data_IF_552199527148
#
_entry.id   IF_552199527148
#
_cell.length_a   1.000
_cell.length_b   1.000
_cell.length_c   1.000
_cell.angle_alpha   90.00
_cell.angle_beta   90.00
_cell.angle_gamma   90.00
#
_symmetry.space_group_name_H-M   'P 1'
#
loop_
_entity.id
_entity.type
_entity.pdbx_description
1 polymer ?
#
# COMPACT_ATOMS: atom_id res chain seq x y z
N UNK A 1 2.88 18.75 8.59
CA UNK A 1 4.11 19.01 9.28
C UNK A 1 4.84 19.51 8.12
N UNK A 2 5.08 20.67 7.66
CA UNK A 2 5.74 21.48 7.01
C UNK A 2 7.06 21.44 7.02
N UNK A 3 8.24 20.54 6.00
CA UNK A 3 9.57 20.76 6.53
C UNK A 3 9.96 22.06 6.35
N UNK A 4 11.15 22.72 7.14
CA UNK A 4 11.47 23.62 7.22
C UNK A 4 12.20 23.59 6.02
N UNK A 5 11.85 24.96 5.01
CA UNK A 5 12.92 24.52 3.98
C UNK A 5 14.26 25.15 4.10
N UNK A 6 14.79 25.55 5.22
CA UNK A 6 16.35 25.62 5.50
C UNK A 6 16.84 24.52 5.78
N UNK A 7 16.31 23.16 6.15
CA UNK A 7 16.98 21.79 6.59
C UNK A 7 17.73 21.11 5.31
N UNK A 8 18.47 21.67 4.45
CA UNK A 8 19.65 20.93 3.27
C UNK A 8 19.06 19.37 3.93
N UNK A 9 19.97 18.88 4.96
CA UNK A 9 19.74 17.72 5.00
C UNK A 9 18.62 16.35 4.70
N UNK A 10 17.67 17.12 5.23
CA UNK A 10 16.45 17.04 4.85
C UNK A 10 15.51 16.84 3.44
N UNK A 11 16.14 18.18 3.08
CA UNK A 11 15.55 18.33 1.41
C UNK A 11 16.42 16.92 1.14
N UNK A 12 17.94 16.88 0.98
CA UNK A 12 18.51 15.60 0.23
C UNK A 12 18.10 14.30 0.33
N UNK A 13 17.28 14.08 1.86
CA UNK A 13 16.70 12.60 2.08
C UNK A 13 15.55 12.38 1.11
N UNK A 14 14.62 13.32 1.29
CA UNK A 14 13.19 13.37 1.11
C UNK A 14 13.83 13.22 -1.17
N UNK A 15 14.83 13.88 -1.39
CA UNK A 15 14.89 13.99 -2.66
C UNK A 15 15.68 12.29 -3.51
N UNK A 16 16.54 11.85 -2.81
CA UNK A 16 16.75 10.71 -2.54
C UNK A 16 15.08 9.51 -2.41
N UNK A 17 14.60 9.69 -1.25
CA UNK A 17 13.58 8.87 -1.13
C UNK A 17 12.68 8.91 -2.75
N UNK A 18 12.00 10.30 -3.09
CA UNK A 18 11.42 10.30 -4.52
C UNK A 18 12.23 9.43 -5.40
N UNK A 19 13.85 9.74 -6.01
CA UNK A 19 14.32 8.80 -6.49
C UNK A 19 14.05 7.05 -6.06
N UNK A 20 14.14 6.81 -4.84
CA UNK A 20 13.51 5.43 -4.86
C UNK A 20 11.97 5.30 -5.46
N UNK A 21 10.75 6.35 -5.35
CA UNK A 21 9.41 5.93 -5.85
C UNK A 21 9.96 5.92 -7.52
N UNK A 22 10.36 6.95 -8.22
CA UNK A 22 10.77 6.80 -9.45
C UNK A 22 11.65 5.88 -10.17
N UNK A 23 12.13 4.82 -9.31
CA UNK A 23 13.10 3.51 -9.46
C UNK A 23 11.69 2.71 -9.89
N UNK A 24 11.00 2.22 -8.66
CA UNK A 24 9.76 1.46 -8.77
C UNK A 24 8.93 1.96 -9.72
N UNK A 25 8.21 3.22 -9.94
CA UNK A 25 7.49 3.59 -10.90
C UNK A 25 7.67 2.98 -12.02
N UNK A 26 9.04 3.07 -12.89
CA UNK A 26 9.59 3.21 -14.19
C UNK A 26 9.38 1.33 -14.14
N UNK A 27 9.85 0.39 -13.13
CA UNK A 27 9.23 -0.83 -13.61
C UNK A 27 8.11 -1.54 -13.69
N UNK A 28 6.79 -0.45 -12.93
CA UNK A 28 5.62 -1.00 -13.27
C UNK A 28 5.24 -0.53 -14.51
N UNK A 29 6.17 1.10 -14.82
CA UNK A 29 5.75 1.36 -16.54
C UNK A 29 5.83 0.13 -17.42
N UNK A 30 6.97 -0.37 -17.31
CA UNK A 30 7.80 -1.24 -18.20
C UNK A 30 6.95 -2.96 -18.10
N UNK A 31 6.45 -2.82 -16.85
CA UNK A 31 5.82 -4.16 -16.82
C UNK A 31 6.83 -5.11 -16.29
N UNK A 32 7.44 -4.91 -15.54
CA UNK A 32 8.24 -5.86 -15.37
C UNK A 32 7.86 -6.98 -14.14
N UNK A 33 8.72 -8.43 -14.98
CA UNK A 33 8.60 -9.29 -13.56
C UNK A 33 9.04 -9.13 -13.03
N UNK A 34 8.18 -9.80 -11.60
CA UNK A 34 8.55 -9.95 -9.67
C UNK A 34 10.50 -10.05 -10.01
N UNK A 35 10.80 -11.10 -10.67
CA UNK A 35 12.07 -11.18 -10.46
C UNK A 35 12.59 -10.14 -11.33
N UNK A 36 12.68 -9.51 -12.03
CA UNK A 36 13.19 -8.53 -12.79
C UNK A 36 13.06 -7.12 -12.03
N UNK A 37 11.92 -6.94 -11.23
CA UNK A 37 12.00 -6.10 -10.35
C UNK A 37 13.11 -6.15 -9.29
N UNK A 38 12.96 -7.26 -8.35
CA UNK A 38 13.68 -8.08 -7.85
C UNK A 38 15.65 -7.24 -7.99
N UNK A 39 15.59 -7.55 -9.06
CA UNK A 39 17.48 -7.25 -9.58
C UNK A 39 16.93 -6.25 -9.77
N UNK A 40 16.32 -5.18 -10.32
CA UNK A 40 16.53 -3.82 -10.38
C UNK A 40 16.64 -3.17 -8.93
N UNK A 41 15.44 -3.26 -7.91
CA UNK A 41 15.95 -3.03 -6.45
C UNK A 41 16.74 -3.30 -6.12
N UNK A 42 17.71 -4.68 -6.34
CA UNK A 42 19.11 -4.56 -5.49
C UNK A 42 20.26 -4.19 -6.16
N UNK A 43 20.30 -3.94 -7.56
CA UNK A 43 21.11 -2.72 -8.47
C UNK A 43 20.88 -1.52 -7.98
N UNK A 44 19.66 -0.79 -8.39
CA UNK A 44 19.32 0.74 -8.01
C UNK A 44 19.32 0.82 -6.70
N UNK A 45 17.67 0.32 -5.89
CA UNK A 45 17.72 0.82 -4.82
C UNK A 45 17.85 0.21 -3.64
N UNK A 46 18.77 -0.52 -3.36
CA UNK A 46 19.72 -1.05 -2.26
C UNK A 46 20.46 -0.13 -2.44
N UNK A 47 22.08 0.41 -3.07
CA UNK A 47 22.93 1.96 -3.03
C UNK A 47 21.69 2.90 -2.34
N UNK A 48 21.11 3.45 -2.94
CA UNK A 48 20.16 4.44 -2.38
C UNK A 48 20.24 4.33 -1.03
N UNK A 49 19.02 3.57 -0.79
CA UNK A 49 18.47 2.91 0.48
C UNK A 49 19.91 3.34 1.49
N UNK A 50 21.32 2.71 1.12
CA UNK A 50 22.23 2.56 2.31
C UNK A 50 22.65 4.35 2.54
N UNK A 51 22.52 4.85 1.43
CA UNK A 51 23.31 6.28 1.39
C UNK A 51 22.10 7.30 2.52
N UNK A 52 20.47 6.67 1.84
CA UNK A 52 19.79 7.40 2.73
C UNK A 52 19.99 7.52 4.04
N UNK A 53 20.05 5.47 4.63
CA UNK A 53 20.45 5.62 6.21
C UNK A 53 21.64 5.76 6.80
N UNK A 54 22.77 6.36 6.08
CA UNK A 54 24.06 6.87 6.41
C UNK A 54 23.91 8.50 6.70
N UNK A 55 22.68 8.96 5.83
CA UNK A 55 22.67 10.49 5.71
C UNK A 55 21.84 10.51 7.30
N UNK A 56 20.32 9.31 7.37
CA UNK A 56 19.55 9.99 8.60
C UNK A 56 20.27 9.32 10.23
N UNK A 57 21.79 8.71 9.72
CA UNK A 57 22.19 8.41 11.43
C UNK A 57 22.91 9.82 11.59
N UNK A 58 24.12 10.54 10.67
CA UNK A 58 24.48 11.53 10.29
C UNK A 58 23.45 12.69 10.71
N UNK A 59 22.51 12.75 10.19
CA UNK A 59 21.47 13.63 10.59
C UNK A 59 20.81 14.01 12.27
N UNK A 60 21.30 12.44 12.51
CA UNK A 60 20.57 11.99 13.75
C UNK A 60 22.01 12.82 15.24
N UNK A 61 23.01 12.62 14.86
CA UNK A 61 24.11 12.82 15.31
C UNK A 61 24.14 14.01 15.96
N UNK A 62 23.62 15.29 14.45
CA UNK A 62 24.06 16.45 14.52
C UNK A 62 22.63 16.85 14.68
N UNK A 63 21.78 16.84 15.12
CA UNK A 63 20.55 16.78 15.51
C UNK A 63 20.26 17.05 17.51
N UNK A 64 19.67 18.16 18.01
CA UNK A 64 19.63 18.59 19.33
C UNK A 64 19.30 17.08 20.03
N UNK A 65 19.34 16.73 20.79
CA UNK A 65 18.75 14.87 21.31
C UNK A 65 17.38 14.68 21.82
N UNK A 66 17.00 16.05 21.85
CA UNK A 66 15.11 15.81 22.33
C UNK A 66 14.50 16.69 21.45
N UNK A 67 15.00 17.28 19.71
CA UNK A 67 14.90 17.76 18.89
C UNK A 67 13.78 17.28 17.98
N UNK A 68 13.26 17.90 17.45
CA UNK A 68 11.83 17.14 16.52
C UNK A 68 13.22 16.32 15.39
N UNK A 69 14.24 16.66 14.71
CA UNK A 69 14.59 16.17 14.03
C UNK A 69 15.41 14.64 14.13
N UNK A 70 16.04 14.58 15.69
CA UNK A 70 16.33 13.47 16.59
C UNK A 70 14.85 12.64 16.37
N UNK A 71 14.01 12.88 16.89
CA UNK A 71 12.99 12.29 17.17
C UNK A 71 12.55 11.38 15.63
N UNK A 72 12.47 12.34 14.62
CA UNK A 72 12.11 12.00 13.17
C UNK A 72 13.24 10.33 13.03
N UNK A 73 14.64 11.01 13.01
CA UNK A 73 15.55 9.95 12.42
C UNK A 73 15.54 8.14 13.48
N UNK A 74 15.14 8.67 14.76
CA UNK A 74 15.21 7.64 15.59
C UNK A 74 13.90 7.11 15.37
N UNK A 75 12.75 6.83 15.12
CA UNK A 75 11.80 6.71 14.61
C UNK A 75 11.74 5.97 13.34
N UNK A 76 12.92 6.48 12.55
CA UNK A 76 12.91 5.70 11.20
C UNK A 76 13.99 4.76 11.27
N UNK A 77 14.84 5.35 11.65
CA UNK A 77 16.16 3.94 11.85
C UNK A 77 15.42 2.82 13.05
N UNK A 78 14.19 3.08 13.62
CA UNK A 78 13.82 1.87 14.47
C UNK A 78 13.06 1.27 13.57
N UNK A 79 12.69 1.56 12.96
CA UNK A 79 11.70 1.06 11.44
C UNK A 79 12.34 0.27 10.22
N UNK A 80 13.75 0.71 10.53
CA UNK A 80 14.21 0.66 9.13
C UNK A 80 14.38 -0.92 8.50
N UNK A 81 14.29 -2.02 9.59
CA UNK A 81 14.02 -3.31 8.72
C UNK A 81 12.74 -3.40 8.28
N UNK A 82 11.74 -2.85 8.26
CA UNK A 82 10.76 -2.86 7.98
C UNK A 82 10.70 -1.87 6.62
N UNK A 83 11.15 -1.14 6.72
CA UNK A 83 10.80 -0.27 5.53
C UNK A 83 11.67 -1.24 4.38
N UNK A 84 12.74 -1.51 4.61
CA UNK A 84 13.52 -1.70 3.68
C UNK A 84 13.28 -3.43 3.03
N UNK A 85 11.94 -3.92 3.86
CA UNK A 85 11.83 -5.51 3.89
C UNK A 85 11.19 -5.52 2.14
N UNK A 86 10.65 -4.42 0.79
CA UNK A 86 10.61 -4.66 -0.08
C UNK A 86 12.05 -5.45 -1.51
N UNK A 87 12.78 -5.22 -0.89
CA UNK A 87 13.94 -5.60 -1.30
C UNK A 87 13.91 -6.91 -1.37
N UNK A 88 13.41 -7.66 -0.44
CA UNK A 88 13.20 -9.17 -0.04
C UNK A 88 11.86 -9.84 -0.40
N UNK A 89 11.21 -8.84 -0.59
CA UNK A 89 9.82 -9.08 -1.54
C UNK A 89 9.50 -8.41 -2.83
N UNK A 90 9.73 -9.13 -3.79
CA UNK A 90 9.25 -8.34 -5.63
C UNK A 90 8.13 -8.11 -5.37
N UNK A 91 6.87 -9.03 -4.89
CA UNK A 91 5.16 -8.35 -4.64
C UNK A 91 5.06 -6.70 -3.73
N UNK A 92 5.78 -6.97 -2.99
CA UNK A 92 5.61 -5.58 -2.50
C UNK A 92 5.71 -4.30 -2.92
N UNK A 93 4.71 -3.47 -3.00
CA UNK A 93 4.65 -2.19 -3.36
C UNK A 93 5.34 -1.00 -2.50
N UNK A 94 6.06 -0.24 -2.78
CA UNK A 94 6.66 1.05 -1.99
C UNK A 94 6.14 2.15 -1.37
N UNK A 95 4.22 1.94 -2.47
CA UNK A 95 3.19 3.19 -1.84
C UNK A 95 2.15 2.25 -1.15
N UNK A 96 1.42 2.65 -0.23
CA UNK A 96 0.37 2.17 0.30
C UNK A 96 -0.45 2.51 -0.29
N UNK A 97 -0.34 3.67 -1.56
CA UNK A 97 -1.81 4.26 -1.97
C UNK A 97 -3.12 3.61 -2.64
N UNK A 98 -2.30 2.38 -2.92
CA UNK A 98 -3.66 0.92 -3.13
C UNK A 98 -4.46 0.62 -1.84
N UNK A 99 -3.99 0.79 -0.69
CA UNK A 99 -4.42 0.33 0.11
C UNK A 99 -5.67 1.58 0.65
N UNK A 100 -4.41 2.87 0.95
CA UNK A 100 -5.02 4.28 0.94
C UNK A 100 -6.74 4.31 0.30
N UNK A 101 -6.46 3.75 -1.32
CA UNK A 101 -7.51 4.15 -2.19
C UNK A 101 -8.71 3.17 -1.92
N UNK A 102 -8.52 1.88 -0.97
CA UNK A 102 -9.34 1.11 -0.71
C UNK A 102 -10.35 1.40 0.02
N UNK A 103 -9.79 2.41 0.98
CA UNK A 103 -10.20 2.85 2.29
C UNK A 103 -11.33 3.94 2.09
N UNK A 104 -10.55 4.47 0.74
CA UNK A 104 -11.26 6.23 0.43
C UNK A 104 -13.11 6.31 0.53
N UNK A 105 -13.74 4.49 -0.09
CA UNK A 105 -15.30 4.84 -0.27
C UNK A 105 -15.38 4.36 1.10
N UNK A 106 -15.31 4.06 2.05
CA UNK A 106 -15.61 3.81 3.76
C UNK A 106 -15.47 5.31 4.02
N UNK A 107 -14.59 5.70 4.07
CA UNK A 107 -14.11 7.53 4.63
C UNK A 107 -15.41 7.95 3.70
N UNK A 108 -15.35 7.97 2.28
CA UNK A 108 -16.63 8.68 1.87
C UNK A 108 -18.25 8.30 2.22
N UNK A 109 -18.31 7.21 2.52
CA UNK A 109 -19.87 6.33 2.31
C UNK A 109 -20.12 6.82 4.29
N UNK A 110 -18.69 6.80 5.18
CA UNK A 110 -19.17 7.46 6.59
C UNK A 110 -20.00 8.62 6.62
N UNK A 111 -19.79 9.92 5.45
CA UNK A 111 -20.44 11.00 5.65
C UNK A 111 -22.05 10.86 5.29
N UNK A 112 -22.36 9.90 4.29
CA UNK A 112 -23.62 9.48 3.93
C UNK A 112 -24.81 8.70 4.66
N UNK A 113 -23.56 7.67 4.96
CA UNK A 113 -24.20 6.55 6.19
C UNK A 113 -24.37 7.05 7.53
N UNK A 114 -23.92 8.43 8.09
CA UNK A 114 -23.98 8.58 9.61
C UNK A 114 -23.36 7.22 10.60
N UNK A 115 -23.88 6.10 10.45
CA UNK A 115 -23.53 5.08 11.65
C UNK A 115 -23.58 3.69 10.74
N UNK A 116 -23.32 2.85 11.05
CA UNK A 116 -22.90 1.03 10.22
C UNK A 116 -24.03 0.52 11.38
N UNK A 117 -24.63 1.17 12.08
CA UNK A 117 -26.11 0.66 12.94
C UNK A 117 -25.63 -0.20 13.84
N UNK A 118 -24.32 -0.85 14.10
CA UNK A 118 -23.68 -1.72 15.67
C UNK A 118 -22.16 -2.03 15.34
N UNK A 119 -21.64 -2.27 16.27
CA UNK A 119 -20.37 -2.88 15.98
C UNK A 119 -20.35 -4.10 14.94
N UNK A 120 -21.17 -4.97 15.40
CA UNK A 120 -21.56 -6.41 15.08
C UNK A 120 -21.44 -6.27 13.38
N UNK A 121 -22.13 -5.16 12.40
CA UNK A 121 -22.50 -4.81 11.20
C UNK A 121 -21.33 -4.29 10.66
N UNK A 122 -20.28 -3.71 11.54
CA UNK A 122 -18.49 -3.81 11.21
C UNK A 122 -17.75 -4.28 9.92
N UNK A 123 -17.88 -5.89 10.65
CA UNK A 123 -17.32 -6.59 9.62
C UNK A 123 -17.66 -7.20 8.40
N UNK A 124 -19.51 -7.21 8.34
CA UNK A 124 -20.09 -7.36 7.26
C UNK A 124 -20.18 -6.23 6.30
N UNK A 125 -19.96 -5.28 6.37
CA UNK A 125 -20.10 -4.36 5.75
C UNK A 125 -18.43 -4.01 5.00
N UNK A 126 -17.75 -4.38 5.89
CA UNK A 126 -16.02 -4.16 5.15
C UNK A 126 -16.30 -5.40 4.16
N UNK A 127 -16.49 -6.97 4.51
CA UNK A 127 -16.76 -8.05 3.18
C UNK A 127 -17.44 -7.41 2.59
N UNK A 128 -18.55 -6.96 2.21
CA UNK A 128 -19.76 -6.03 1.08
C UNK A 128 -18.40 -5.33 0.52
N UNK A 129 -17.64 -4.28 1.03
CA UNK A 129 -17.22 -3.22 0.24
C UNK A 129 -15.60 -3.90 -0.28
N UNK A 130 -15.36 -4.86 0.40
CA UNK A 130 -13.79 -5.57 -0.10
C UNK A 130 -14.32 -6.35 -1.64
N UNK A 131 -15.67 -7.21 -1.97
CA UNK A 131 -16.37 -7.26 -2.30
C UNK A 131 -16.13 -6.19 -3.44
N UNK A 132 -16.66 -5.22 -3.41
CA UNK A 132 -17.48 -4.38 -4.83
C UNK A 132 -15.91 -3.88 -5.15
N UNK A 133 -15.28 -3.80 -4.09
CA UNK A 133 -13.44 -2.47 -4.45
C UNK A 133 -12.79 -3.73 -5.30
N UNK A 134 -13.08 -4.86 -5.29
CA UNK A 134 -12.70 -5.98 -5.97
C UNK A 134 -13.23 -5.57 -7.55
N UNK A 135 -14.15 -5.77 -7.73
CA UNK A 135 -14.94 -5.96 -8.89
C UNK A 135 -14.65 -4.58 -9.46
N UNK A 136 -14.18 -3.30 -8.98
CA UNK A 136 -14.14 -2.23 -9.39
C UNK A 136 -12.79 -2.02 -10.34
N UNK A 137 -12.01 -2.94 -9.16
CA UNK A 137 -10.18 -2.86 -9.47
C UNK A 137 -10.02 -4.11 -10.83
N UNK A 138 -10.86 -4.88 -10.69
CA UNK A 138 -11.15 -6.01 -11.97
C UNK A 138 -11.43 -5.40 -13.37
N UNK A 139 -12.53 -4.29 -13.06
CA UNK A 139 -13.50 -3.81 -14.16
C UNK A 139 -14.47 -4.64 -14.27
N UNK A 140 -14.99 -5.39 -13.46
CA UNK A 140 -15.83 -5.99 -13.29
C UNK A 140 -17.14 -5.70 -13.15
N UNK A 141 -18.24 -6.06 -14.35
CA UNK A 141 -19.42 -5.37 -13.55
C UNK A 141 -20.25 -5.92 -12.38
N UNK A 142 -20.60 -4.86 -11.28
CA UNK A 142 -20.75 -5.22 -10.43
C UNK A 142 -22.51 -5.89 -10.33
N UNK A 143 -23.02 -5.30 -10.77
CA UNK A 143 -24.44 -5.67 -10.68
C UNK A 143 -24.57 -7.00 -11.47
N UNK A 144 -24.16 -7.39 -12.51
CA UNK A 144 -23.85 -8.74 -12.96
C UNK A 144 -23.16 -9.69 -12.47
N UNK A 145 -22.18 -9.35 -11.56
CA UNK A 145 -21.39 -10.50 -10.93
C UNK A 145 -22.63 -10.53 -9.71
N UNK A 146 -22.96 -10.16 -8.90
CA UNK A 146 -24.08 -9.99 -7.93
C UNK A 146 -25.25 -10.46 -8.54
N UNK A 147 -25.76 -10.37 -9.27
CA UNK A 147 -26.73 -10.91 -9.75
C UNK A 147 -26.76 -12.33 -10.59
N UNK A 148 -25.44 -12.64 -10.84
CA UNK A 148 -25.54 -14.35 -10.96
C UNK A 148 -25.05 -15.19 -10.04
N UNK A 149 -24.23 -14.47 -8.54
CA UNK A 149 -23.97 -14.87 -7.42
C UNK A 149 -24.73 -15.36 -6.07
N UNK A 150 -25.49 -14.06 -5.92
CA UNK A 150 -26.79 -14.20 -4.84
C UNK A 150 -27.76 -15.33 -5.13
N UNK A 151 -28.54 -15.37 -6.26
CA UNK A 151 -29.28 -16.65 -6.04
C UNK A 151 -29.06 -17.91 -6.02
N UNK A 152 -28.09 -18.16 -5.64
CA UNK A 152 -27.46 -19.72 -5.49
C UNK A 152 -26.69 -19.31 -3.94
N UNK A 153 -25.88 -18.53 -3.64
CA UNK A 153 -25.05 -18.35 -2.51
C UNK A 153 -25.25 -18.90 -1.21
N UNK A 154 -26.69 -18.96 -0.90
CA UNK A 154 -27.03 -19.76 0.43
C UNK A 154 -26.69 -20.99 0.51
N UNK A 155 -27.05 -21.79 -0.61
CA UNK A 155 -26.90 -23.49 -0.88
C UNK A 155 -25.52 -23.68 -1.62
N UNK A 156 -24.97 -22.54 -1.77
CA UNK A 156 -23.25 -22.94 -2.39
C UNK A 156 -22.09 -23.75 -1.11
N UNK A 157 -21.38 -24.60 -1.79
CA UNK A 157 -20.62 -25.38 -0.77
C UNK A 157 -19.59 -24.47 -0.12
N UNK A 158 -19.66 -24.31 1.19
CA UNK A 158 -18.50 -23.39 1.95
C UNK A 158 -16.85 -23.73 0.99
N UNK A 159 -16.19 -24.72 1.16
CA UNK A 159 -15.59 -25.29 0.65
C UNK A 159 -15.34 -24.72 -0.65
N UNK A 160 -16.06 -24.66 -1.28
CA UNK A 160 -15.56 -24.13 -2.67
C UNK A 160 -16.21 -22.22 -3.46
N UNK A 161 -16.26 -22.12 -2.16
CA UNK A 161 -16.68 -20.00 -2.24
C UNK A 161 -15.47 -19.24 -2.76
N UNK A 162 -14.39 -20.12 -3.06
CA UNK A 162 -12.83 -19.42 -4.34
C UNK A 162 -13.54 -19.39 -5.14
N UNK A 163 -14.59 -20.43 -5.41
CA UNK A 163 -14.94 -19.92 -7.17
C UNK A 163 -15.95 -18.61 -7.21
N UNK A 164 -16.50 -18.38 -6.49
CA UNK A 164 -17.63 -17.41 -6.11
C UNK A 164 -16.58 -15.93 -6.18
N UNK A 165 -15.68 -15.90 -5.89
CA UNK A 165 -14.97 -14.62 -5.95
C UNK A 165 -14.54 -13.84 -6.91
N UNK A 166 -14.89 -12.42 -7.30
CA UNK A 166 -14.49 -11.61 -8.66
C UNK A 166 -13.71 -11.86 -9.44
N UNK A 167 -12.35 -12.02 -9.04
CA UNK A 167 -11.33 -12.35 -9.56
C UNK A 167 -11.57 -13.91 -10.33
N UNK A 168 -12.46 -15.37 -10.01
CA UNK A 168 -13.03 -16.58 -10.24
C UNK A 168 -14.22 -16.14 -11.38
N UNK A 169 -15.12 -15.36 -11.56
CA UNK A 169 -16.08 -15.22 -11.67
C UNK A 169 -15.64 -14.72 -13.48
N UNK A 170 -14.51 -13.80 -13.22
CA UNK A 170 -14.29 -12.98 -14.39
C UNK A 170 -13.50 -13.66 -14.90
N UNK A 171 -12.69 -14.92 -14.89
CA UNK A 171 -12.11 -15.78 -15.74
C UNK A 171 -12.79 -16.72 -16.07
N UNK A 172 -14.22 -17.04 -15.98
CA UNK A 172 -15.14 -17.71 -16.81
C UNK A 172 -16.07 -17.27 -17.18
N UNK A 173 -15.69 -16.01 -17.52
CA UNK A 173 -17.06 -15.41 -18.30
C UNK A 173 -16.18 -14.67 -19.04
#
# INVERSE_FOLDING_TARGET
MELNPKDQDALRIVAQMDELFAIDAQARKEGLSPQDRQLLRLDKSKPLLEQIKSQIQRARSDALPKGVLAKACNYTLTLWTRLSRFLEHPELELSNNLAENAMRPLALGRRNWIHIGSEQAGPRVAAIISVVETCRRLKNPIRDYLGSILPGLANFPINRIAELTPAAWLARN
#
